data_IF_733619117662
#
_entry.id   IF_733619117662
#
_cell.length_a   1.000
_cell.length_b   1.000
_cell.length_c   1.000
_cell.angle_alpha   90.00
_cell.angle_beta   90.00
_cell.angle_gamma   90.00
#
_symmetry.space_group_name_H-M   'P 1'
#
loop_
_entity.id
_entity.type
_entity.pdbx_description
1 polymer ?
#
# COMPACT_ATOMS: atom_id res chain seq x y z
N UNK A 1 -0.48 36.68 39.90
CA UNK A 1 -1.68 36.52 39.49
C UNK A 1 -2.50 37.08 38.00
N UNK A 2 -2.01 36.94 37.00
CA UNK A 2 -2.60 36.74 35.83
C UNK A 2 -3.28 35.72 35.42
N UNK A 3 -4.45 35.11 35.62
CA UNK A 3 -5.34 33.95 34.99
C UNK A 3 -5.59 34.55 33.59
N UNK A 4 -4.48 34.04 32.54
CA UNK A 4 -4.47 34.04 31.23
C UNK A 4 -5.94 32.74 30.76
N UNK A 5 -6.95 33.32 30.80
CA UNK A 5 -8.56 33.05 30.53
C UNK A 5 -8.03 32.19 29.05
N UNK A 6 -8.14 31.29 28.74
CA UNK A 6 -8.01 30.58 27.57
C UNK A 6 -9.27 31.24 26.01
N UNK A 7 -8.55 31.51 25.39
CA UNK A 7 -9.36 32.39 23.98
C UNK A 7 -10.24 31.47 23.72
N UNK A 8 -11.57 31.82 22.61
CA UNK A 8 -12.58 31.30 22.19
C UNK A 8 -12.05 30.45 21.70
N UNK A 9 -10.62 30.25 20.61
CA UNK A 9 -10.82 29.59 19.61
C UNK A 9 -9.41 28.46 20.25
N UNK A 10 -8.99 28.63 21.60
CA UNK A 10 -8.47 27.51 22.49
C UNK A 10 -9.50 25.94 22.56
N UNK A 11 -10.99 26.49 22.97
CA UNK A 11 -11.77 25.74 22.87
C UNK A 11 -12.60 24.99 21.81
N UNK A 12 -12.76 25.58 21.20
CA UNK A 12 -12.77 25.36 19.98
C UNK A 12 -11.71 24.52 19.22
N UNK A 13 -10.40 24.55 19.17
CA UNK A 13 -9.38 23.43 18.83
C UNK A 13 -9.22 22.06 19.65
N UNK A 14 -10.06 22.36 20.88
CA UNK A 14 -10.14 20.78 21.93
C UNK A 14 -11.22 20.15 21.33
N UNK A 15 -12.31 20.83 20.76
CA UNK A 15 -13.64 19.98 19.98
C UNK A 15 -13.40 19.47 18.81
N UNK A 16 -12.33 20.43 17.53
CA UNK A 16 -11.88 20.25 16.68
C UNK A 16 -11.14 18.58 16.62
N UNK A 17 -10.39 18.74 17.72
CA UNK A 17 -9.85 17.32 18.19
C UNK A 17 -10.37 16.16 18.37
N UNK A 18 -11.25 16.37 19.06
CA UNK A 18 -12.09 15.17 19.76
C UNK A 18 -13.15 14.72 18.61
N UNK A 19 -13.77 15.62 17.98
CA UNK A 19 -14.83 15.01 16.67
C UNK A 19 -13.51 13.91 15.67
N UNK A 20 -12.57 14.78 15.16
CA UNK A 20 -11.33 14.32 14.34
C UNK A 20 -11.09 12.89 14.69
N UNK A 21 -10.77 12.83 15.78
CA UNK A 21 -10.41 11.27 17.05
C UNK A 21 -11.85 10.41 16.75
N UNK A 22 -12.83 11.02 16.85
CA UNK A 22 -14.12 9.83 16.67
C UNK A 22 -14.40 9.83 15.68
N UNK A 23 -14.18 10.52 14.30
CA UNK A 23 -14.22 10.04 12.90
C UNK A 23 -13.52 9.25 12.45
N UNK A 24 -11.85 8.96 13.00
CA UNK A 24 -10.89 8.32 12.58
C UNK A 24 -11.19 6.98 13.08
N UNK A 25 -11.73 6.78 15.02
CA UNK A 25 -11.46 5.71 15.46
C UNK A 25 -13.00 4.99 14.77
N UNK A 26 -14.11 5.62 14.37
CA UNK A 26 -15.05 4.92 13.61
C UNK A 26 -14.56 4.46 11.73
N UNK A 27 -13.87 5.03 11.67
CA UNK A 27 -13.28 4.49 9.82
C UNK A 27 -12.19 3.06 9.82
N UNK A 28 -11.41 3.38 11.32
CA UNK A 28 -10.36 2.20 11.55
C UNK A 28 -11.18 1.18 12.12
N UNK A 29 -12.24 1.26 12.83
CA UNK A 29 -13.11 0.38 13.47
C UNK A 29 -13.82 -0.41 11.80
N UNK A 30 -14.19 0.42 10.93
CA UNK A 30 -14.92 -0.21 9.50
C UNK A 30 -13.40 -0.94 9.02
N UNK A 31 -12.47 -0.56 9.15
CA UNK A 31 -11.38 -1.18 8.40
C UNK A 31 -11.27 -2.25 8.91
N UNK A 32 -11.01 -2.35 9.95
CA UNK A 32 -10.83 -3.72 11.13
C UNK A 32 -11.83 -4.35 10.65
N UNK A 33 -13.28 -4.25 10.01
CA UNK A 33 -13.90 -5.42 10.02
C UNK A 33 -14.60 -5.58 8.34
N UNK A 34 -13.72 -5.07 7.94
CA UNK A 34 -13.52 -5.35 6.25
C UNK A 34 -12.64 -6.49 6.11
N UNK A 35 -13.17 -7.72 5.08
CA UNK A 35 -12.26 -8.87 4.44
C UNK A 35 -11.74 -8.35 3.48
N UNK A 36 -12.12 -7.36 2.76
CA UNK A 36 -12.41 -6.65 1.42
C UNK A 36 -10.48 -6.42 1.21
N UNK A 37 -10.49 -6.75 -0.12
CA UNK A 37 -8.33 -5.82 -0.45
C UNK A 37 -8.55 -4.63 -0.31
N UNK A 38 -7.70 -3.44 0.12
CA UNK A 38 -8.06 -1.96 -0.27
C UNK A 38 -7.25 -1.77 -1.00
N UNK A 39 -7.07 -0.50 -1.60
CA UNK A 39 -5.50 0.30 -2.43
C UNK A 39 -5.89 -0.42 -3.58
N UNK A 40 -4.93 -0.22 -4.31
CA UNK A 40 -4.99 -0.46 -6.01
C UNK A 40 -4.86 -2.39 -5.93
N UNK A 41 -5.48 -2.44 -6.92
CA UNK A 41 -5.90 -3.84 -7.36
C UNK A 41 -4.49 -4.40 -7.84
N UNK A 42 -4.25 -5.75 -7.55
CA UNK A 42 -2.64 -6.09 -8.06
C UNK A 42 -2.69 -6.31 -9.50
N UNK A 43 -1.46 -6.41 -10.27
CA UNK A 43 -1.22 -6.84 -11.34
C UNK A 43 -2.20 -7.88 -12.08
N UNK A 44 -2.56 -8.17 -12.84
CA UNK A 44 -3.74 -9.68 -12.99
C UNK A 44 -2.23 -10.67 -13.46
N UNK A 45 -2.69 -11.65 -13.55
CA UNK A 45 -2.05 -12.98 -13.14
C UNK A 45 -1.51 -13.13 -13.99
N UNK A 46 -1.74 -13.14 -15.75
CA UNK A 46 -1.64 -13.46 -17.03
C UNK A 46 0.14 -12.54 -17.48
N UNK A 47 -0.52 -11.02 -16.77
CA UNK A 47 0.97 -10.08 -16.78
C UNK A 47 2.20 -10.57 -16.17
N UNK A 48 1.66 -11.11 -15.32
CA UNK A 48 2.78 -11.21 -13.80
C UNK A 48 3.78 -12.88 -14.34
N UNK A 49 3.19 -13.49 -15.02
CA UNK A 49 3.66 -15.07 -15.46
C UNK A 49 4.23 -14.80 -16.86
N UNK A 50 4.02 -13.64 -18.18
CA UNK A 50 4.13 -13.02 -19.14
C UNK A 50 5.44 -12.70 -18.76
N UNK A 51 5.67 -11.91 -17.38
CA UNK A 51 7.16 -11.49 -17.00
C UNK A 51 8.20 -12.58 -16.71
N UNK A 52 7.67 -13.33 -16.30
CA UNK A 52 8.06 -14.79 -15.31
C UNK A 52 8.80 -15.51 -16.21
N UNK A 53 7.75 -15.55 -17.28
CA UNK A 53 8.47 -16.30 -18.76
C UNK A 53 9.73 -16.25 -19.43
N UNK A 54 9.58 -14.17 -19.94
CA UNK A 54 10.19 -13.75 -20.62
C UNK A 54 11.68 -13.72 -19.85
N UNK A 55 11.34 -13.25 -18.35
CA UNK A 55 12.77 -13.43 -17.28
C UNK A 55 13.18 -15.18 -17.49
N UNK A 56 12.56 -15.71 -17.55
CA UNK A 56 13.01 -17.33 -17.36
C UNK A 56 13.69 -17.53 -18.83
N UNK A 57 13.57 -17.38 -19.97
CA UNK A 57 13.77 -17.29 -21.07
C UNK A 57 15.54 -16.61 -21.21
N UNK A 58 15.71 -15.50 -20.03
CA UNK A 58 17.28 -14.89 -20.23
C UNK A 58 16.58 -13.31 -20.23
N UNK A 59 15.85 -12.72 -21.12
CA UNK A 59 15.38 -11.14 -21.01
C UNK A 59 15.69 -10.27 -20.33
N UNK A 60 16.24 -9.70 -20.53
CA UNK A 60 16.55 -8.15 -19.35
C UNK A 60 15.83 -7.70 -19.17
N UNK A 61 15.62 -6.88 -17.81
CA UNK A 61 14.53 -6.24 -17.25
C UNK A 61 13.84 -5.21 -18.14
N UNK A 62 14.93 -4.19 -18.58
CA UNK A 62 14.05 -3.03 -19.56
C UNK A 62 13.69 -3.81 -21.01
N UNK A 63 13.68 -4.95 -21.46
CA UNK A 63 13.25 -5.70 -22.40
C UNK A 63 12.29 -5.94 -22.47
N UNK A 64 11.99 -7.07 -20.85
CA UNK A 64 10.91 -7.28 -20.68
C UNK A 64 9.64 -6.32 -20.40
N UNK A 65 9.97 -5.72 -19.70
CA UNK A 65 9.00 -4.42 -19.22
C UNK A 65 8.55 -3.27 -20.47
N UNK A 66 9.44 -3.27 -21.41
CA UNK A 66 8.95 -2.69 -22.86
C UNK A 66 7.76 -3.70 -23.17
N UNK A 67 7.62 -5.12 -23.16
CA UNK A 67 7.23 -6.12 -23.87
C UNK A 67 5.92 -6.24 -23.21
N UNK A 68 5.80 -5.92 -22.07
CA UNK A 68 4.69 -6.19 -21.05
C UNK A 68 4.39 -5.17 -20.63
N UNK A 69 4.45 -4.18 -21.03
CA UNK A 69 4.04 -2.54 -20.58
C UNK A 69 3.92 -2.47 -18.79
N UNK A 70 4.91 -2.97 -18.27
CA UNK A 70 5.22 -3.03 -16.95
C UNK A 70 6.46 -2.24 -16.47
N UNK A 71 5.81 -1.54 -15.72
CA UNK A 71 7.27 -0.62 -14.67
C UNK A 71 8.57 -1.49 -14.86
N UNK A 72 9.69 -1.00 -14.84
CA UNK A 72 10.76 -1.54 -14.48
C UNK A 72 10.99 -2.13 -13.54
N UNK A 73 10.98 -1.05 -12.46
CA UNK A 73 10.97 -1.76 -10.73
C UNK A 73 10.10 -2.41 -10.48
N UNK A 74 8.32 -2.71 -11.04
CA UNK A 74 7.72 -4.24 -11.31
C UNK A 74 8.88 -5.28 -11.61
N UNK A 75 9.56 -5.31 -12.97
CA UNK A 75 9.87 -6.22 -13.28
C UNK A 75 11.36 -6.63 -12.19
N UNK A 76 11.78 -5.84 -12.05
CA UNK A 76 13.25 -6.03 -11.31
C UNK A 76 12.58 -6.94 -9.94
N UNK A 77 11.54 -6.48 -9.16
CA UNK A 77 11.06 -6.76 -8.04
C UNK A 77 10.70 -8.44 -8.54
N UNK A 78 9.95 -9.09 -9.55
CA UNK A 78 9.95 -10.06 -9.59
C UNK A 78 11.30 -10.75 -10.28
N UNK A 79 11.85 -10.51 -11.06
CA UNK A 79 13.45 -10.97 -10.96
C UNK A 79 14.05 -11.18 -9.78
N UNK A 80 13.99 -10.33 -8.35
CA UNK A 80 14.61 -10.63 -7.41
C UNK A 80 13.74 -11.96 -6.94
N UNK A 81 12.62 -11.94 -6.31
CA UNK A 81 11.57 -12.46 -5.90
C UNK A 81 11.93 -14.23 -6.94
N UNK A 82 12.34 -14.05 -8.25
CA UNK A 82 12.77 -15.72 -8.80
C UNK A 82 13.65 -15.88 -8.10
N UNK A 83 15.10 -15.46 -7.63
CA UNK A 83 16.32 -15.53 -7.30
C UNK A 83 16.28 -15.90 -6.01
N UNK A 84 15.74 -15.43 -5.08
CA UNK A 84 15.24 -15.68 -3.53
C UNK A 84 14.06 -16.72 -3.61
N UNK A 85 14.84 -18.00 -3.78
CA UNK A 85 13.93 -19.47 -3.14
C UNK A 85 12.66 -18.43 -2.46
N UNK A 86 11.04 -19.11 -2.82
CA UNK A 86 9.89 -18.90 -1.89
C UNK A 86 10.34 -18.95 -0.24
N UNK A 87 10.69 -18.17 0.49
CA UNK A 87 10.60 -18.05 1.81
C UNK A 87 9.23 -17.18 2.28
N UNK A 88 8.02 -18.11 2.23
CA UNK A 88 6.75 -17.48 2.66
C UNK A 88 6.88 -16.81 3.42
N UNK A 89 6.80 -15.57 3.26
CA UNK A 89 6.18 -14.13 4.12
C UNK A 89 4.62 -13.62 3.61
N UNK A 90 3.42 -14.80 3.95
CA UNK A 90 1.80 -14.45 3.87
C UNK A 90 1.74 -12.84 4.61
N UNK A 91 1.97 -12.19 4.37
CA UNK A 91 1.18 -11.03 5.08
C UNK A 91 -0.38 -11.05 5.40
N UNK A 92 -0.28 -12.02 6.22
CA UNK A 92 -1.36 -11.80 6.49
C UNK A 92 -2.30 -10.44 7.60
N UNK A 93 -3.59 -10.29 7.28
CA UNK A 93 -4.13 -8.85 7.52
C UNK A 93 -3.87 -7.75 7.19
#
# INVERSE_FOLDING_TARGET
MGGQLCGPFDMLGVFAEFERSMIVARVRAGLQRTTKRLGRPPMPEEKVEAIRTMLAQGLGVRETARRTGAGTATVQRLKRAMTVGDGGGTVAA
#
